data_IF_981048978739
#
_entry.id   IF_981048978739
#
_cell.length_a   1.000
_cell.length_b   1.000
_cell.length_c   1.000
_cell.angle_alpha   90.00
_cell.angle_beta   90.00
_cell.angle_gamma   90.00
#
_symmetry.space_group_name_H-M   'P 1'
#
loop_
_entity.id
_entity.type
_entity.pdbx_description
1 polymer ?
#
# COMPACT_ATOMS: atom_id res chain seq x y z
N UNK A 1 40.62 -6.05 -27.05
CA UNK A 1 40.03 -7.21 -25.79
C UNK A 1 39.33 -6.23 -24.70
N UNK A 2 37.85 -6.94 -24.65
CA UNK A 2 37.16 -6.05 -24.08
C UNK A 2 36.57 -7.03 -22.45
N UNK A 3 37.83 -6.49 -21.33
CA UNK A 3 37.40 -7.36 -19.90
C UNK A 3 35.45 -7.21 -19.95
N UNK A 4 35.01 -8.23 -19.97
CA UNK A 4 33.51 -8.16 -19.39
C UNK A 4 33.98 -8.76 -17.60
N UNK A 5 33.45 -7.22 -17.14
CA UNK A 5 33.44 -7.51 -15.07
C UNK A 5 31.91 -8.12 -15.19
N UNK A 6 32.05 -9.47 -15.06
CA UNK A 6 31.18 -10.26 -14.19
C UNK A 6 31.41 -9.92 -12.68
N UNK A 7 31.10 -9.15 -11.75
CA UNK A 7 30.87 -8.87 -10.64
C UNK A 7 30.03 -10.06 -10.06
N UNK A 8 30.43 -10.69 -8.84
CA UNK A 8 29.22 -11.40 -8.19
C UNK A 8 27.87 -10.57 -7.83
N UNK A 9 26.87 -11.31 -8.40
CA UNK A 9 25.21 -10.43 -7.69
C UNK A 9 25.35 -9.97 -6.84
N UNK A 10 25.32 -9.19 -6.11
CA UNK A 10 25.30 -8.62 -4.48
C UNK A 10 24.03 -10.09 -4.22
N UNK A 11 24.27 -10.59 -3.21
CA UNK A 11 23.48 -11.02 -2.29
C UNK A 11 22.35 -9.96 -1.91
N UNK A 12 20.95 -10.22 -1.78
CA UNK A 12 19.98 -9.34 -1.52
C UNK A 12 20.21 -9.29 -0.09
N UNK A 13 20.79 -8.17 0.72
CA UNK A 13 20.96 -8.09 2.02
C UNK A 13 19.60 -8.55 2.52
N UNK A 14 19.60 -9.44 3.59
CA UNK A 14 18.21 -9.35 4.69
C UNK A 14 17.73 -8.22 4.97
N UNK A 15 16.83 -7.35 4.56
CA UNK A 15 16.29 -6.09 5.30
C UNK A 15 15.38 -6.28 5.89
N UNK A 16 15.81 -5.51 6.94
CA UNK A 16 15.23 -5.34 8.36
C UNK A 16 14.49 -4.03 8.37
N UNK A 17 14.01 -3.42 7.74
CA UNK A 17 12.89 -2.14 7.69
C UNK A 17 11.36 -2.16 7.86
N UNK A 18 11.02 -1.49 8.78
CA UNK A 18 9.19 -1.27 8.91
C UNK A 18 8.96 0.12 7.76
N UNK A 19 8.07 -0.60 7.39
CA UNK A 19 7.50 0.78 6.52
C UNK A 19 5.83 1.16 7.10
N UNK A 20 6.35 2.65 7.49
CA UNK A 20 4.33 3.16 7.95
C UNK A 20 3.67 3.44 6.73
N UNK A 21 2.46 2.80 6.98
CA UNK A 21 1.42 2.72 5.38
C UNK A 21 0.23 4.04 6.25
N UNK A 22 0.05 4.92 5.61
CA UNK A 22 -0.75 6.25 6.26
C UNK A 22 -1.84 6.01 4.82
N UNK A 23 -3.15 6.24 6.04
CA UNK A 23 -4.42 6.41 5.18
C UNK A 23 -4.39 8.44 4.78
N UNK A 24 -4.20 8.86 3.91
CA UNK A 24 -4.58 10.29 3.49
C UNK A 24 -5.89 10.12 3.35
N UNK A 25 -7.01 11.43 3.73
CA UNK A 25 -7.92 12.23 3.22
C UNK A 25 -6.77 13.86 1.70
N UNK A 26 -6.86 13.57 0.80
CA UNK A 26 -6.27 14.27 0.22
C UNK A 26 -7.11 15.24 -0.25
N UNK A 27 -7.89 15.91 0.33
CA UNK A 27 -8.88 16.75 0.62
C UNK A 27 -8.60 17.82 1.40
N UNK A 28 -8.42 17.11 2.97
CA UNK A 28 -8.27 17.82 3.77
C UNK A 28 -6.21 17.95 4.08
N UNK A 29 -5.66 17.15 3.40
CA UNK A 29 -4.75 17.06 3.67
C UNK A 29 -4.28 16.21 5.00
N UNK A 30 -5.11 15.64 5.45
CA UNK A 30 -4.92 15.37 7.20
C UNK A 30 -4.97 13.59 6.98
N UNK A 31 -4.04 12.98 7.59
CA UNK A 31 -3.70 11.41 7.70
C UNK A 31 -4.96 10.86 8.79
N UNK A 32 -5.61 10.05 8.47
CA UNK A 32 -6.73 9.28 9.36
C UNK A 32 -6.42 8.31 9.71
N UNK A 33 -5.31 7.71 9.30
CA UNK A 33 -4.99 6.60 10.21
C UNK A 33 -3.39 6.28 10.06
N UNK A 34 -2.55 5.27 10.47
CA UNK A 34 -1.45 4.77 10.05
C UNK A 34 -1.36 3.12 10.89
N UNK A 35 -0.62 2.47 9.90
CA UNK A 35 -0.29 0.93 9.89
C UNK A 35 0.77 0.35 9.67
N UNK A 36 1.57 0.51 11.21
CA UNK A 36 3.33 -0.42 10.89
C UNK A 36 3.13 -1.35 10.11
N UNK A 37 4.20 -2.04 9.25
CA UNK A 37 4.44 -3.05 9.01
C UNK A 37 5.77 -3.54 8.81
N UNK A 38 6.14 -4.39 8.68
CA UNK A 38 7.40 -5.03 8.01
C UNK A 38 7.21 -5.02 6.43
N UNK A 39 8.61 -4.09 5.81
CA UNK A 39 8.48 -4.31 4.79
C UNK A 39 8.52 -5.20 3.66
N UNK A 40 7.55 -6.11 3.30
CA UNK A 40 7.11 -7.06 2.95
C UNK A 40 5.38 -6.93 2.39
N UNK A 41 5.17 -6.98 0.67
CA UNK A 41 4.28 -6.99 0.19
C UNK A 41 3.16 -7.24 0.30
N UNK A 42 3.00 -8.48 1.09
CA UNK A 42 1.71 -9.26 1.75
C UNK A 42 1.01 -8.37 2.72
N UNK A 43 1.60 -7.74 3.67
CA UNK A 43 1.49 -6.50 4.91
C UNK A 43 0.92 -5.63 4.48
N UNK A 44 1.49 -4.65 3.37
CA UNK A 44 0.92 -3.95 3.03
C UNK A 44 -0.48 -3.99 2.57
N UNK A 45 -0.76 -5.06 1.72
CA UNK A 45 -2.20 -5.41 1.27
C UNK A 45 -3.40 -5.34 2.88
N UNK A 46 -2.52 -5.51 3.54
CA UNK A 46 -3.02 -5.79 4.99
C UNK A 46 -3.43 -4.67 5.62
N UNK A 47 -2.31 -3.99 5.53
CA UNK A 47 -2.80 -2.68 6.24
C UNK A 47 -3.69 -1.63 5.17
N UNK A 48 -3.49 -1.56 4.48
CA UNK A 48 -4.86 -0.57 4.01
C UNK A 48 -6.14 -1.22 4.03
N UNK A 49 -6.10 -2.38 4.18
CA UNK A 49 -7.84 -3.40 4.54
C UNK A 49 -7.73 -2.19 6.11
N UNK A 50 -6.77 -2.91 7.40
CA UNK A 50 -7.22 -2.65 8.62
C UNK A 50 -7.26 -1.11 8.81
N UNK A 51 -6.67 -0.30 8.26
CA UNK A 51 -7.18 1.12 8.05
C UNK A 51 -8.38 1.73 7.44
N UNK A 52 -8.56 1.06 6.57
CA UNK A 52 -10.22 1.61 5.76
C UNK A 52 -11.18 0.84 6.63
N UNK A 53 -10.76 -0.09 8.06
CA UNK A 53 -12.31 -0.64 8.71
C UNK A 53 -11.82 0.24 9.68
N UNK A 54 -10.63 0.28 10.18
CA UNK A 54 -10.51 1.37 11.29
C UNK A 54 -11.15 2.80 11.40
N UNK A 55 -11.00 3.33 10.47
CA UNK A 55 -11.29 4.82 9.90
C UNK A 55 -13.05 4.52 9.79
N UNK A 56 -13.48 3.51 9.52
CA UNK A 56 -14.76 3.29 9.04
C UNK A 56 -15.74 3.29 10.82
N UNK A 57 -15.24 2.71 11.58
CA UNK A 57 -15.49 2.15 12.54
C UNK A 57 -15.13 3.33 13.49
N UNK A 58 -14.10 4.35 13.73
CA UNK A 58 -13.66 4.86 14.63
C UNK A 58 -14.60 6.48 14.22
N UNK A 59 -14.57 6.95 13.12
CA UNK A 59 -15.08 8.23 12.16
C UNK A 59 -16.33 7.84 11.33
N UNK A 60 -17.16 6.74 11.51
CA UNK A 60 -18.00 6.93 10.29
C UNK A 60 -17.49 7.00 9.03
N UNK A 61 -16.15 7.12 8.31
CA UNK A 61 -15.61 7.52 6.83
C UNK A 61 -15.72 6.65 6.48
N UNK A 62 -16.16 6.52 5.09
CA UNK A 62 -15.78 5.69 4.04
C UNK A 62 -15.36 6.44 2.85
N UNK A 63 -14.50 6.31 1.83
CA UNK A 63 -14.17 7.11 0.65
C UNK A 63 -14.90 6.48 -0.34
N UNK A 64 -15.01 7.45 -1.10
CA UNK A 64 -15.56 6.28 -2.28
C UNK A 64 -14.42 5.70 -3.60
N UNK A 65 -13.11 6.89 -3.24
CA UNK A 65 -11.93 6.05 -4.36
C UNK A 65 -11.41 6.11 -3.13
N UNK A 66 -9.68 5.35 -3.57
CA UNK A 66 -8.25 5.21 -2.94
C UNK A 66 -7.68 5.49 -3.93
N UNK A 67 -6.70 6.44 -3.83
CA UNK A 67 -4.82 6.14 -4.61
C UNK A 67 -4.34 5.14 -4.17
N UNK A 68 -3.97 4.34 -4.85
CA UNK A 68 -2.80 2.94 -4.28
C UNK A 68 -1.61 3.07 -5.12
N UNK A 69 -0.79 2.40 -4.73
CA UNK A 69 0.89 2.44 -5.29
C UNK A 69 0.87 1.33 -5.71
N UNK A 70 1.91 0.08 -6.76
CA UNK A 70 1.58 -0.93 -7.26
C UNK A 70 1.10 -2.29 -6.46
N UNK A 71 1.82 -2.02 -5.07
CA UNK A 71 1.61 -2.96 -4.17
C UNK A 71 0.29 -3.13 -3.34
N UNK A 72 -0.07 -1.20 -3.01
CA UNK A 72 -1.45 -1.56 -2.36
C UNK A 72 -2.87 -2.14 -3.75
N UNK A 73 -2.40 -1.98 -4.78
CA UNK A 73 -3.41 -1.55 -6.38
C UNK A 73 -3.43 -2.91 -6.66
N UNK A 74 -2.32 -4.45 -5.60
CA UNK A 74 -2.58 -5.36 -6.03
C UNK A 74 -4.03 -6.27 -6.67
N UNK A 75 -4.06 -7.07 -7.38
CA UNK A 75 -5.76 -7.35 -8.03
C UNK A 75 -6.30 -8.10 -6.88
N UNK A 76 -5.76 -8.70 -5.98
CA UNK A 76 -6.45 -9.49 -4.89
C UNK A 76 -7.03 -8.16 -3.87
N UNK A 77 -6.47 -7.20 -3.48
CA UNK A 77 -6.91 -6.11 -2.65
C UNK A 77 -8.03 -5.08 -3.72
N UNK A 78 -7.64 -4.69 -4.81
CA UNK A 78 -8.54 -4.32 -5.82
C UNK A 78 -10.04 -4.89 -5.95
N UNK A 79 -10.15 -6.06 -6.43
CA UNK A 79 -11.14 -7.31 -5.68
C UNK A 79 -12.06 -6.59 -4.55
N UNK A 80 -11.10 -6.78 -3.56
CA UNK A 80 -11.69 -6.29 -2.44
C UNK A 80 -12.55 -5.02 -2.03
N UNK A 81 -11.58 -3.95 -2.54
CA UNK A 81 -11.77 -3.02 -2.46
C UNK A 81 -13.74 -2.26 -3.56
N UNK A 82 -13.65 -3.15 -4.80
CA UNK A 82 -14.65 -2.90 -5.70
C UNK A 82 -15.54 -3.64 -5.61
N UNK A 83 -15.26 -5.18 -5.02
CA UNK A 83 -16.56 -6.01 -5.32
C UNK A 83 -17.09 -5.59 -3.52
N UNK A 84 -16.43 -5.73 -2.52
CA UNK A 84 -16.73 -5.96 -0.82
C UNK A 84 -17.04 -4.43 -0.73
N UNK A 85 -16.07 -3.68 -0.89
CA UNK A 85 -16.22 -1.79 -0.06
C UNK A 85 -17.01 -1.21 -0.98
N UNK A 86 -17.22 -1.33 -2.02
CA UNK A 86 -17.49 -0.57 -3.57
C UNK A 86 -16.91 0.89 -3.31
N UNK A 87 -15.73 1.03 -3.38
CA UNK A 87 -14.45 1.70 -2.55
C UNK A 87 -13.83 1.46 -4.62
N UNK A 88 -13.57 2.44 -5.49
CA UNK A 88 -12.90 2.70 -6.42
C UNK A 88 -11.41 2.93 -6.30
N UNK A 89 -10.30 1.93 -7.12
CA UNK A 89 -9.09 2.23 -6.66
C UNK A 89 -8.41 3.37 -7.97
N UNK A 90 -7.90 3.75 -7.78
CA UNK A 90 -6.98 5.23 -8.81
C UNK A 90 -5.36 5.15 -8.35
N UNK A 91 -5.23 4.49 -9.65
CA UNK A 91 -3.68 5.07 -10.02
C UNK A 91 -2.96 6.19 -9.99
N UNK A 92 -2.39 7.10 -9.33
CA UNK A 92 -2.33 8.19 -9.16
C UNK A 92 -1.28 8.66 -10.55
N UNK A 93 -0.81 7.71 -11.16
CA UNK A 93 0.05 7.92 -12.30
C UNK A 93 -0.04 7.00 -13.66
N UNK A 94 -1.05 6.96 -13.86
CA UNK A 94 -1.61 5.88 -14.88
C UNK A 94 -3.02 6.41 -15.63
#
# INVERSE_FOLDING_TARGET
MTRHLNGPARSKGLLFTYATNYLIDVESAIILDIEATRAVRRAEVGASRTMLIGVKEMFGLKPAWVAADSAYGSAANSAWLVKQKKVRIVHPDL
#
